data_IF_206244769935
#
_entry.id   IF_206244769935
#
_cell.length_a   1.000
_cell.length_b   1.000
_cell.length_c   1.000
_cell.angle_alpha   90.00
_cell.angle_beta   90.00
_cell.angle_gamma   90.00
#
_symmetry.space_group_name_H-M   'P 1'
#
loop_
_entity.id
_entity.type
_entity.pdbx_description
1 polymer ?
#
# COMPACT_ATOMS: atom_id res chain seq x y z
N UNK A 1 -10.03 -0.50 11.93
CA UNK A 1 -10.31 1.14 12.04
C UNK A 1 -11.80 1.06 11.41
N UNK A 2 -12.94 2.03 12.63
CA UNK A 2 -14.30 1.86 11.93
C UNK A 2 -14.74 3.36 12.31
N UNK A 3 -15.88 3.83 12.13
CA UNK A 3 -16.90 4.76 12.47
C UNK A 3 -16.84 5.13 13.80
N UNK A 4 -16.71 4.56 15.02
CA UNK A 4 -16.27 5.00 16.51
C UNK A 4 -15.20 5.37 16.54
N UNK A 5 -13.87 4.87 16.10
CA UNK A 5 -12.56 5.30 15.35
C UNK A 5 -12.63 6.57 14.83
N UNK A 6 -13.11 6.76 13.83
CA UNK A 6 -13.52 7.77 13.22
C UNK A 6 -13.93 9.30 14.00
N UNK A 7 -14.99 8.95 14.77
CA UNK A 7 -15.67 9.96 15.56
C UNK A 7 -14.81 10.02 16.78
N UNK A 8 -14.13 9.21 17.53
CA UNK A 8 -13.00 9.40 18.33
C UNK A 8 -11.46 10.60 18.19
N UNK A 9 -11.58 10.11 16.54
CA UNK A 9 -10.42 11.17 16.18
C UNK A 9 -10.72 12.43 16.07
N UNK A 10 -11.52 12.57 15.41
CA UNK A 10 -12.75 13.45 14.73
C UNK A 10 -13.20 14.66 16.33
N UNK A 11 -13.35 13.83 17.55
CA UNK A 11 -13.39 14.47 18.73
C UNK A 11 -12.16 15.03 19.53
N UNK A 12 -11.10 14.21 19.16
CA UNK A 12 -9.60 14.90 19.45
C UNK A 12 -9.00 15.62 18.63
N UNK A 13 -9.60 16.42 18.02
CA UNK A 13 -9.44 17.29 16.99
C UNK A 13 -8.69 16.72 15.58
N UNK A 14 -8.72 15.99 15.36
CA UNK A 14 -8.27 15.10 13.42
C UNK A 14 -9.50 15.26 12.75
N UNK A 15 -8.80 16.42 11.79
CA UNK A 15 -10.18 16.24 10.80
C UNK A 15 -9.94 15.67 9.70
N UNK A 16 -8.75 15.18 9.46
CA UNK A 16 -8.65 14.17 8.05
C UNK A 16 -8.09 12.74 8.57
N UNK A 17 -8.04 11.81 7.53
CA UNK A 17 -7.09 10.66 8.34
C UNK A 17 -6.79 9.73 6.80
N UNK A 18 -5.70 9.01 6.55
CA UNK A 18 -5.91 8.08 6.12
C UNK A 18 -6.91 6.72 5.58
N UNK A 19 -7.96 6.43 4.62
CA UNK A 19 -8.50 5.83 4.72
C UNK A 19 -7.60 4.04 4.99
N UNK A 20 -8.40 2.80 5.62
CA UNK A 20 -7.65 2.13 6.07
C UNK A 20 -7.82 0.64 4.75
N UNK A 21 -6.92 -0.02 4.91
CA UNK A 21 -6.51 -0.60 3.27
C UNK A 21 -6.66 -2.26 3.71
N UNK A 22 -7.29 -2.56 4.44
CA UNK A 22 -8.11 -3.67 4.95
C UNK A 22 -9.66 -3.42 4.92
N UNK A 23 -10.08 -2.05 4.67
CA UNK A 23 -11.57 -2.33 4.48
C UNK A 23 -11.73 -2.17 3.11
N UNK A 24 -12.81 -3.46 2.30
CA UNK A 24 -13.67 -3.52 1.06
C UNK A 24 -14.40 -2.34 0.80
N UNK A 25 -14.99 -1.80 -0.34
CA UNK A 25 -15.95 -1.04 -1.12
C UNK A 25 -16.97 -0.48 -0.06
N UNK A 26 -17.61 -2.07 0.25
CA UNK A 26 -18.86 -1.72 1.51
C UNK A 26 -18.32 -1.02 2.54
N UNK A 27 -17.45 -1.36 3.34
CA UNK A 27 -17.50 -0.59 4.43
C UNK A 27 -16.64 0.68 4.32
N UNK A 28 -15.73 0.94 3.31
CA UNK A 28 -15.32 2.59 3.13
C UNK A 28 -16.67 3.30 2.69
N UNK A 29 -17.28 2.43 2.10
CA UNK A 29 -18.75 3.49 1.75
C UNK A 29 -19.20 4.04 3.13
N UNK A 30 -19.55 2.84 4.22
CA UNK A 30 -20.41 2.91 5.40
C UNK A 30 -19.12 4.00 6.65
N UNK A 31 -18.02 3.72 5.92
CA UNK A 31 -16.54 4.72 7.02
C UNK A 31 -17.01 6.20 6.74
N UNK A 32 -17.21 6.48 5.14
CA UNK A 32 -17.49 7.65 5.00
C UNK A 32 -16.16 8.50 4.54
N UNK A 33 -15.24 8.87 3.41
CA UNK A 33 -14.44 9.03 2.58
C UNK A 33 -14.23 10.50 2.29
N UNK A 34 -14.62 11.53 2.59
CA UNK A 34 -15.29 13.14 2.70
C UNK A 34 -14.29 13.66 3.17
N UNK A 35 -13.57 13.31 4.19
CA UNK A 35 -12.47 13.83 4.64
C UNK A 35 -11.10 13.01 4.81
N UNK A 36 -11.22 12.09 3.96
CA UNK A 36 -10.37 10.93 4.12
C UNK A 36 -9.58 11.34 2.78
N UNK A 37 -8.21 10.42 2.96
CA UNK A 37 -7.41 10.25 1.72
C UNK A 37 -7.67 9.03 1.05
N UNK A 38 -7.58 8.22 0.32
CA UNK A 38 -7.79 6.95 -0.40
C UNK A 38 -6.12 6.18 -0.85
N UNK A 39 -5.99 5.99 -0.33
CA UNK A 39 -4.40 4.87 -1.14
C UNK A 39 -5.04 4.28 -2.47
N UNK A 40 -4.23 4.75 -3.56
CA UNK A 40 -4.65 3.82 -5.17
C UNK A 40 -3.38 3.59 -5.34
N UNK A 41 -2.32 3.53 -5.24
CA UNK A 41 -1.06 3.13 -5.37
C UNK A 41 0.23 2.94 -4.28
N UNK A 42 0.88 1.64 -4.11
CA UNK A 42 1.81 1.78 -3.79
C UNK A 42 1.89 0.12 -3.12
N UNK A 43 3.14 -0.50 -2.79
CA UNK A 43 3.78 -1.48 -2.46
C UNK A 43 3.34 -1.67 -0.79
N UNK A 44 2.49 -2.61 -0.27
CA UNK A 44 2.30 -2.54 0.78
C UNK A 44 2.98 -3.75 1.81
N UNK A 45 3.23 -3.53 2.94
CA UNK A 45 3.94 -4.27 3.98
C UNK A 45 2.67 -4.96 4.17
N UNK A 46 3.35 -6.62 4.23
CA UNK A 46 2.81 -7.52 4.51
C UNK A 46 3.38 -8.46 5.44
N UNK A 47 4.29 -8.03 6.16
CA UNK A 47 4.89 -8.44 7.25
C UNK A 47 6.30 -7.70 7.45
N UNK A 48 6.30 -7.36 9.18
CA UNK A 48 7.25 -7.00 9.82
C UNK A 48 8.27 -7.52 10.42
N UNK A 49 9.42 -7.76 10.35
CA UNK A 49 10.33 -9.00 11.21
C UNK A 49 11.64 -8.38 11.23
N UNK A 50 11.92 -9.08 13.13
CA UNK A 50 13.16 -8.43 13.85
C UNK A 50 13.74 -9.34 13.29
N UNK A 51 13.76 -10.86 12.59
CA UNK A 51 15.01 -10.78 12.47
C UNK A 51 15.09 -11.19 11.13
N UNK A 52 16.38 -10.15 10.90
CA UNK A 52 16.87 -9.64 10.31
C UNK A 52 17.46 -11.00 8.93
N UNK A 53 17.27 -11.09 7.48
CA UNK A 53 17.62 -12.06 6.31
C UNK A 53 18.83 -11.39 6.42
N UNK A 54 19.59 -10.48 6.37
CA UNK A 54 21.10 -10.38 5.80
C UNK A 54 21.88 -11.07 6.75
N UNK A 55 21.30 -10.70 8.34
CA UNK A 55 22.19 -10.91 9.42
C UNK A 55 22.26 -12.63 9.29
N UNK A 56 21.39 -13.49 9.49
CA UNK A 56 20.95 -14.84 9.05
C UNK A 56 21.52 -15.62 8.13
N UNK A 57 22.11 -14.40 6.83
CA UNK A 57 22.51 -15.56 5.70
C UNK A 57 24.12 -14.75 6.02
N UNK A 58 24.59 -14.09 7.18
CA UNK A 58 26.11 -14.08 6.84
C UNK A 58 26.76 -12.95 6.15
N UNK A 59 25.79 -12.40 5.47
CA UNK A 59 26.29 -11.23 4.87
C UNK A 59 25.26 -9.84 4.92
N UNK A 60 25.69 -9.71 5.94
CA UNK A 60 25.15 -8.06 6.87
C UNK A 60 26.29 -7.39 6.38
N UNK A 61 25.85 -6.23 5.39
CA UNK A 61 26.64 -5.22 5.76
C UNK A 61 26.46 -3.48 6.37
N UNK A 62 25.68 -3.80 7.05
CA UNK A 62 24.96 -2.96 8.40
C UNK A 62 24.36 -1.73 7.15
N UNK A 63 24.63 -1.57 5.91
CA UNK A 63 23.52 -0.58 5.37
C UNK A 63 22.03 -1.05 4.57
N UNK A 64 21.71 -0.05 4.63
CA UNK A 64 20.00 -0.43 4.47
C UNK A 64 19.96 -0.65 2.55
N UNK A 65 19.00 -1.70 2.49
CA UNK A 65 18.77 -1.84 0.60
C UNK A 65 17.58 -2.50 0.80
N UNK A 66 17.40 -2.98 -0.56
CA UNK A 66 16.63 -3.78 -1.00
C UNK A 66 17.01 -5.55 -1.40
N UNK A 67 16.28 -6.28 -1.22
CA UNK A 67 16.49 -7.58 -1.26
C UNK A 67 15.31 -8.43 -2.14
N UNK A 68 15.36 -9.56 -2.08
CA UNK A 68 13.92 -10.09 -2.85
C UNK A 68 14.23 -11.68 -2.24
N UNK A 69 12.73 -12.04 -1.48
CA UNK A 69 12.70 -13.06 -1.62
C UNK A 69 11.72 -14.02 -2.04
N UNK A 70 11.96 -15.40 -2.22
CA UNK A 70 10.79 -16.66 -2.81
C UNK A 70 10.27 -16.75 -2.36
N UNK A 71 8.83 -17.23 -2.20
CA UNK A 71 8.19 -18.76 -1.15
C UNK A 71 8.24 -19.80 -1.87
N UNK A 72 7.61 -20.50 -1.41
CA UNK A 72 7.15 -22.04 -2.07
C UNK A 72 7.01 -22.18 -3.36
N UNK A 73 6.19 -21.40 -3.66
CA UNK A 73 4.94 -21.62 -4.82
C UNK A 73 6.56 -20.33 -5.92
N UNK A 74 7.29 -20.03 -5.74
CA UNK A 74 8.41 -18.82 -6.47
C UNK A 74 7.78 -17.85 -6.59
N UNK A 75 6.97 -16.92 -5.78
CA UNK A 75 6.45 -15.83 -5.80
C UNK A 75 7.72 -14.92 -5.33
N UNK A 76 7.92 -13.53 -5.74
CA UNK A 76 8.83 -12.64 -4.96
C UNK A 76 8.34 -11.95 -4.77
N UNK A 77 8.97 -11.87 -3.18
CA UNK A 77 8.41 -10.56 -2.17
C UNK A 77 9.87 -9.53 -2.59
N UNK A 78 9.45 -8.43 -2.12
CA UNK A 78 10.51 -7.30 -2.17
C UNK A 78 10.70 -7.27 -0.74
N UNK A 79 12.07 -6.99 0.00
CA UNK A 79 12.18 -7.26 1.49
C UNK A 79 13.06 -5.70 1.81
N UNK A 80 12.71 -4.71 2.17
CA UNK A 80 13.38 -3.43 2.29
C UNK A 80 14.50 -4.25 3.92
N UNK A 81 15.88 -4.03 3.83
CA UNK A 81 16.37 -4.62 5.08
C UNK A 81 16.36 -3.06 5.94
N UNK A 82 16.13 -2.78 7.10
CA UNK A 82 16.19 -1.62 7.57
C UNK A 82 17.32 -1.59 8.86
N UNK A 83 18.64 -1.23 8.19
CA UNK A 83 20.21 -1.72 9.02
C UNK A 83 19.74 -0.90 9.92
N UNK A 84 19.19 0.70 10.42
CA UNK A 84 19.83 1.12 11.55
C UNK A 84 19.19 0.26 12.75
N UNK A 85 18.24 -0.19 12.80
CA UNK A 85 17.10 -1.03 13.19
C UNK A 85 17.42 -2.40 13.57
N UNK A 86 17.97 -2.84 12.96
CA UNK A 86 17.93 -4.45 12.42
C UNK A 86 16.72 -4.90 12.06
N UNK A 87 15.52 -4.44 11.51
CA UNK A 87 14.72 -5.27 11.20
C UNK A 87 14.27 -5.30 9.69
N UNK A 88 13.14 -6.29 9.10
CA UNK A 88 13.34 -6.18 7.87
C UNK A 88 11.40 -6.31 7.59
N UNK A 89 11.30 -5.30 6.57
CA UNK A 89 10.10 -5.08 5.93
C UNK A 89 9.89 -5.63 4.62
N UNK A 90 8.68 -7.04 4.58
CA UNK A 90 8.39 -7.96 3.21
C UNK A 90 7.05 -6.99 2.35
N UNK A 91 6.96 -6.21 1.59
CA UNK A 91 6.41 -5.89 0.77
C UNK A 91 5.58 -6.99 0.10
N UNK A 92 4.73 -6.88 0.01
CA UNK A 92 3.94 -7.91 -1.47
C UNK A 92 4.40 -8.08 -2.61
N UNK A 93 4.19 -8.99 -3.56
CA UNK A 93 4.84 -9.04 -4.39
C UNK A 93 4.35 -7.83 -5.63
N UNK A 94 3.27 -7.95 -5.81
CA UNK A 94 2.82 -6.51 -6.88
C UNK A 94 2.26 -5.33 -5.87
N UNK A 95 2.28 -4.38 -6.61
CA UNK A 95 2.23 -2.95 -5.92
C UNK A 95 0.25 -2.90 -5.87
N UNK A 96 -0.32 -2.62 -4.79
CA UNK A 96 -1.93 -1.81 -4.86
C UNK A 96 -2.03 -1.09 -6.14
N UNK A 97 -3.04 -1.46 -6.94
CA UNK A 97 -3.33 -0.47 -8.45
C UNK A 97 -4.73 -0.25 -8.02
N UNK A 98 -5.86 1.00 -7.94
CA UNK A 98 -6.96 1.15 -7.74
C UNK A 98 -7.39 1.56 -9.01
N UNK A 99 -6.76 2.32 -9.43
CA UNK A 99 -7.54 3.06 -11.07
C UNK A 99 -7.92 2.29 -11.79
N UNK A 100 -8.07 1.01 -11.91
CA UNK A 100 -9.22 -0.02 -12.84
C UNK A 100 -10.70 0.44 -12.10
N UNK A 101 -10.96 0.75 -10.81
CA UNK A 101 -11.97 1.14 -10.31
C UNK A 101 -12.35 2.36 -10.07
N UNK A 102 -12.19 3.26 -11.04
CA UNK A 102 -12.59 4.38 -11.45
C UNK A 102 -13.96 5.24 -10.81
N UNK A 103 -14.87 3.93 -10.78
CA UNK A 103 -16.20 4.36 -11.00
C UNK A 103 -16.46 4.19 -9.61
N UNK A 104 -15.88 3.15 -8.77
CA UNK A 104 -16.66 2.90 -7.28
C UNK A 104 -15.55 3.80 -6.40
N UNK A 105 -14.31 4.59 -6.93
CA UNK A 105 -13.84 5.68 -6.35
C UNK A 105 -14.44 6.84 -6.20
N UNK A 106 -14.80 7.01 -7.37
CA UNK A 106 -15.77 8.66 -7.30
C UNK A 106 -17.37 7.98 -6.47
N UNK A 107 -17.89 7.08 -6.66
CA UNK A 107 -18.92 6.68 -5.65
C UNK A 107 -18.66 6.51 -3.74
N UNK A 108 -17.31 6.69 -4.03
CA UNK A 108 -16.73 6.43 -2.37
C UNK A 108 -16.01 8.21 -2.66
N UNK A 109 -15.86 9.17 -3.12
CA UNK A 109 -15.43 10.49 -2.90
C UNK A 109 -14.83 10.50 -1.83
N UNK A 110 -13.67 9.79 -1.49
CA UNK A 110 -12.93 10.58 -1.14
C UNK A 110 -12.02 12.06 -1.48
N UNK A 111 -11.80 12.76 0.09
CA UNK A 111 -11.44 13.97 -0.35
C UNK A 111 -9.80 14.03 -1.28
N UNK A 112 -9.22 13.21 -1.00
CA UNK A 112 -7.91 13.06 -2.01
C UNK A 112 -7.65 11.36 -2.39
N UNK A 113 -6.94 11.45 -3.78
CA UNK A 113 -6.10 10.14 -4.21
C UNK A 113 -4.88 10.35 -3.19
N UNK A 114 -4.07 9.25 -2.99
CA UNK A 114 -2.87 9.06 -2.18
C UNK A 114 -2.21 7.80 -3.75
N UNK A 115 -0.95 8.44 -3.55
CA UNK A 115 0.36 7.56 -4.60
C UNK A 115 1.40 7.57 -3.56
N UNK A 116 1.51 6.20 -3.38
CA UNK A 116 2.77 6.02 -2.43
C UNK A 116 4.37 5.19 -2.83
N UNK A 117 5.10 6.30 -2.81
CA UNK A 117 6.11 5.61 -3.57
C UNK A 117 7.20 5.27 -2.47
N UNK A 118 8.15 4.03 -2.06
CA UNK A 118 8.87 3.78 -1.65
C UNK A 118 10.12 2.31 -2.12
N UNK A 119 10.01 2.00 -2.69
CA UNK A 119 10.84 0.91 -3.28
C UNK A 119 10.77 1.03 -5.11
N UNK A 120 10.10 1.78 -5.53
CA UNK A 120 10.38 1.85 -7.20
C UNK A 120 11.73 2.56 -7.81
N UNK A 121 11.87 2.27 -9.00
CA UNK A 121 13.17 3.29 -9.14
C UNK A 121 12.43 4.04 -10.35
N UNK A 122 12.69 5.23 -10.91
CA UNK A 122 12.64 6.20 -11.18
C UNK A 122 11.93 6.43 -12.33
N UNK A 123 12.35 5.64 -12.90
CA UNK A 123 11.77 5.03 -14.32
C UNK A 123 10.27 4.75 -14.21
N UNK A 124 10.22 4.13 -12.73
CA UNK A 124 8.68 3.26 -12.60
C UNK A 124 8.26 4.29 -11.77
N UNK A 125 8.36 4.91 -11.19
CA UNK A 125 7.89 6.61 -10.48
C UNK A 125 7.41 7.01 -11.59
N UNK A 126 7.90 7.27 -12.61
CA UNK A 126 7.20 8.63 -13.96
C UNK A 126 6.10 7.59 -14.39
N UNK A 127 6.35 5.99 -14.80
CA UNK A 127 5.19 5.59 -15.62
C UNK A 127 3.98 5.22 -14.50
N UNK A 128 4.36 5.01 -13.50
CA UNK A 128 3.37 4.92 -12.27
C UNK A 128 2.25 6.81 -12.20
N UNK A 129 3.55 7.19 -12.30
CA UNK A 129 2.29 9.05 -12.29
C UNK A 129 1.61 9.71 -13.58
N UNK A 130 2.50 8.84 -15.04
CA UNK A 130 1.62 9.11 -16.13
C UNK A 130 0.64 8.15 -15.89
N UNK A 131 0.48 6.90 -15.29
CA UNK A 131 -0.65 6.49 -15.34
C UNK A 131 -1.51 6.70 -14.25
N UNK A 132 -1.24 7.11 -13.14
CA UNK A 132 -2.25 7.87 -12.26
C UNK A 132 -3.33 9.16 -12.96
N UNK A 133 -2.33 10.41 -13.11
CA UNK A 133 -2.83 11.47 -13.84
C UNK A 133 -3.21 11.15 -14.76
N UNK A 134 -2.82 10.59 -15.84
CA UNK A 134 -3.40 10.66 -17.25
C UNK A 134 -4.47 9.85 -17.65
N UNK A 135 -4.77 8.21 -17.50
CA UNK A 135 -5.18 7.33 -17.49
C UNK A 135 -5.52 6.54 -16.18
N UNK A 136 -6.00 7.37 -15.55
CA UNK A 136 -6.61 6.85 -14.47
C UNK A 136 -7.69 6.03 -14.91
N UNK A 137 -8.00 4.72 -14.50
CA UNK A 137 -9.78 4.00 -14.76
C UNK A 137 -9.06 3.50 -15.92
N UNK A 138 -8.09 3.09 -16.49
CA UNK A 138 -7.62 2.21 -17.71
C UNK A 138 -6.37 1.07 -16.78
N UNK A 139 -6.44 0.18 -17.73
CA UNK A 139 -5.52 -0.97 -17.07
C UNK A 139 -4.32 -0.78 -16.84
N UNK A 140 -3.29 -0.50 -16.11
CA UNK A 140 -1.86 -0.56 -15.91
C UNK A 140 -0.78 -1.37 -17.02
N UNK A 141 0.56 -1.18 -17.59
CA UNK A 141 1.32 -1.90 -18.14
C UNK A 141 2.27 -2.65 -17.38
N UNK A 142 1.84 -2.71 -15.94
CA UNK A 142 2.89 -3.00 -14.82
C UNK A 142 1.55 -4.19 -13.96
N UNK A 143 2.34 -4.84 -13.40
CA UNK A 143 1.40 -6.01 -12.59
C UNK A 143 0.91 -5.62 -11.54
N UNK A 144 -0.11 -5.96 -11.20
CA UNK A 144 -0.52 -5.28 -9.80
C UNK A 144 -2.15 -5.78 -8.59
N UNK A 145 -2.06 -5.83 -7.92
CA UNK A 145 -2.81 -6.31 -6.68
C UNK A 145 -4.02 -5.19 -6.53
N UNK A 146 -5.72 -5.67 -6.52
CA UNK A 146 -6.58 -4.52 -5.79
C UNK A 146 -6.64 -4.97 -4.38
N UNK A 147 -6.13 -6.00 -4.11
CA UNK A 147 -6.20 -6.46 -2.05
C UNK A 147 -7.59 -6.50 -1.66
N UNK A 148 -7.63 -5.98 -0.92
CA UNK A 148 -8.76 -6.23 0.11
C UNK A 148 -10.41 -5.05 -0.44
N UNK A 149 -9.85 -4.39 -1.39
CA UNK A 149 -10.53 -3.40 -1.91
C UNK A 149 -11.56 -4.23 -2.29
N UNK A 150 -11.76 -5.38 -3.31
CA UNK A 150 -12.75 -6.19 -3.46
C UNK A 150 -13.66 -7.25 -2.59
N UNK A 151 -12.90 -8.07 -1.35
CA UNK A 151 -13.30 -8.82 -0.78
C UNK A 151 -13.05 -8.67 0.70
N UNK A 152 -12.46 -7.75 0.99
CA UNK A 152 -12.00 -7.27 3.08
C UNK A 152 -10.85 -8.40 3.16
N UNK A 153 -10.94 -8.28 4.45
CA UNK A 153 -9.97 -9.45 5.38
C UNK A 153 -11.47 -10.28 5.85
N UNK A 154 -11.60 -11.24 5.98
CA UNK A 154 -12.32 -12.47 6.09
C UNK A 154 -11.69 -12.56 7.77
#
# INVERSE_FOLDING_TARGET
FNRFSKEFMKKAGFSEFTAPAELNESELKILGLETAELTVYGYRPVMISAQCIMKTRGKCTKNSSFTHMKDRIGEEFLVQNRCDECYNIVYNSAPLYLGTQKVKIQKLSPKRLRVRFGAERKEEVKKVLEQAIDAFGEKPQFDYTQEHFKRGVL
#
